data_IF_515727236075
#
_entry.id   IF_515727236075
#
_cell.length_a   1.000
_cell.length_b   1.000
_cell.length_c   1.000
_cell.angle_alpha   90.00
_cell.angle_beta   90.00
_cell.angle_gamma   90.00
#
_symmetry.space_group_name_H-M   'P 1'
#
loop_
_entity.id
_entity.type
_entity.pdbx_description
1 polymer ?
#
# COMPACT_ATOMS: atom_id res chain seq x y z
N UNK A 1 16.11 4.05 12.86
CA UNK A 1 14.39 3.75 12.45
C UNK A 1 14.18 4.43 11.18
N UNK A 2 14.86 5.97 11.15
CA UNK A 2 14.08 6.60 10.10
C UNK A 2 14.70 5.98 8.52
N UNK A 3 15.33 5.70 8.31
CA UNK A 3 15.94 4.98 7.39
C UNK A 3 14.74 3.76 6.65
N UNK A 4 14.68 3.08 8.09
CA UNK A 4 14.11 1.61 7.55
C UNK A 4 12.35 1.90 7.09
N UNK A 5 12.27 2.94 8.26
CA UNK A 5 10.48 3.53 8.03
C UNK A 5 10.27 3.84 6.21
N UNK A 6 11.21 4.71 5.96
CA UNK A 6 11.43 5.70 4.92
C UNK A 6 11.38 4.64 3.62
N UNK A 7 12.32 3.62 3.39
CA UNK A 7 12.61 2.60 2.86
C UNK A 7 11.10 1.48 2.80
N UNK A 8 10.25 1.26 3.62
CA UNK A 8 10.00 0.51 3.82
C UNK A 8 8.20 1.38 3.26
N UNK A 9 7.71 2.11 3.67
CA UNK A 9 7.13 2.52 2.78
C UNK A 9 6.81 3.01 1.57
N UNK A 10 8.11 3.49 1.05
CA UNK A 10 8.78 3.69 -0.58
C UNK A 10 8.39 2.70 -1.58
N UNK A 11 8.81 1.12 -0.63
CA UNK A 11 8.94 -0.17 -1.20
C UNK A 11 7.40 -0.16 -1.46
N UNK A 12 6.75 -0.41 -0.25
CA UNK A 12 5.32 -0.77 -0.06
C UNK A 12 4.23 0.22 -0.96
N UNK A 13 4.10 1.29 -1.28
CA UNK A 13 3.54 2.10 -2.30
C UNK A 13 4.10 1.57 -3.71
N UNK A 14 5.71 1.39 -4.27
CA UNK A 14 5.72 1.32 -5.14
C UNK A 14 5.39 -0.79 -5.46
N UNK A 15 5.25 -2.08 -4.87
CA UNK A 15 4.69 -2.66 -4.90
C UNK A 15 3.06 -2.92 -5.52
N UNK A 16 2.30 -2.05 -4.29
CA UNK A 16 0.75 -1.55 -4.33
C UNK A 16 0.83 -1.48 -5.82
N UNK A 17 1.50 -0.39 -6.20
CA UNK A 17 1.07 0.19 -7.17
C UNK A 17 1.64 -0.75 -8.58
N UNK A 18 2.77 -1.25 -8.65
CA UNK A 18 3.61 -2.23 -9.69
C UNK A 18 2.01 -3.88 -9.92
N UNK A 19 2.25 -3.96 -8.48
CA UNK A 19 1.19 -5.43 -8.18
C UNK A 19 -0.35 -5.48 -8.11
N UNK A 20 -1.15 -4.13 -7.69
CA UNK A 20 -2.18 -3.97 -7.57
C UNK A 20 -3.09 -2.94 -8.60
N UNK A 21 -2.10 -2.18 -9.32
CA UNK A 21 -2.53 -0.98 -9.82
C UNK A 21 -3.10 0.03 -9.16
N UNK A 22 -2.95 -0.01 -7.60
CA UNK A 22 -3.53 0.62 -6.71
C UNK A 22 -2.59 1.84 -6.31
N UNK A 23 -3.10 2.87 -6.28
CA UNK A 23 -2.43 4.27 -4.83
C UNK A 23 -2.69 4.12 -3.69
N UNK A 24 -1.77 4.28 -3.11
CA UNK A 24 -1.55 4.32 -1.63
C UNK A 24 -1.42 5.76 -1.16
N UNK A 25 -1.51 6.56 -0.25
CA UNK A 25 -1.32 7.72 -0.18
C UNK A 25 -0.13 7.27 1.06
N UNK A 26 0.80 8.74 1.05
CA UNK A 26 2.08 8.73 1.83
C UNK A 26 1.91 8.17 3.38
N UNK A 27 0.80 9.26 3.83
CA UNK A 27 0.36 8.86 5.14
C UNK A 27 0.04 7.89 5.19
N UNK A 28 -0.79 7.41 4.83
CA UNK A 28 -1.74 5.94 5.17
C UNK A 28 -0.35 4.43 5.39
N UNK A 29 -0.17 5.12 4.08
CA UNK A 29 1.24 3.41 4.54
C UNK A 29 2.19 3.91 5.33
N UNK A 30 2.42 5.31 5.77
CA UNK A 30 3.24 5.87 7.34
C UNK A 30 2.52 5.14 8.26
N UNK A 31 1.13 5.33 8.37
CA UNK A 31 0.77 4.96 9.89
C UNK A 31 0.69 3.61 10.01
N UNK A 32 0.43 2.71 8.78
CA UNK A 32 0.45 1.00 8.62
C UNK A 32 1.83 0.83 9.05
N UNK A 33 2.74 1.24 8.63
CA UNK A 33 4.37 0.85 8.67
C UNK A 33 4.84 1.33 9.92
N UNK A 34 4.35 2.13 11.03
CA UNK A 34 4.76 2.85 12.15
C UNK A 34 4.04 1.58 13.17
N UNK A 35 3.03 0.57 13.22
CA UNK A 35 2.66 -0.09 13.61
C UNK A 35 3.78 -1.51 13.60
N UNK A 36 4.26 -1.72 12.53
CA UNK A 36 4.87 -2.26 12.46
C UNK A 36 6.67 -2.10 12.76
N UNK A 37 7.07 -1.19 12.78
CA UNK A 37 8.06 -0.74 12.71
C UNK A 37 9.35 -1.40 13.99
N UNK A 38 8.66 -1.97 14.62
CA UNK A 38 9.56 -2.07 16.26
C UNK A 38 10.12 -3.31 15.71
N UNK A 39 9.00 -4.37 15.02
CA UNK A 39 9.18 -5.98 14.74
C UNK A 39 9.99 -6.06 13.26
N UNK A 40 9.65 -4.88 12.64
CA UNK A 40 10.38 -4.99 11.36
C UNK A 40 12.28 -4.87 12.11
N UNK A 41 12.35 -3.66 12.45
CA UNK A 41 13.42 -3.62 13.27
C UNK A 41 14.43 -5.00 13.75
N UNK A 42 13.21 -5.59 15.05
CA UNK A 42 13.52 -6.60 15.20
C UNK A 42 13.86 -7.87 14.60
N UNK A 43 13.00 -8.39 13.61
CA UNK A 43 13.18 -9.48 12.75
C UNK A 43 14.83 -9.24 11.85
N UNK A 44 14.47 -8.11 11.68
CA UNK A 44 15.83 -7.51 10.33
C UNK A 44 17.23 -7.67 11.48
N UNK A 45 17.18 -7.79 12.34
CA UNK A 45 18.52 -8.06 13.60
C UNK A 45 18.78 -9.20 14.05
N UNK A 46 17.49 -9.99 14.40
CA UNK A 46 17.41 -10.86 15.52
C UNK A 46 17.21 -12.46 14.56
N UNK A 47 15.63 -12.32 13.55
CA UNK A 47 15.31 -13.04 12.57
C UNK A 47 15.13 -13.03 11.35
N UNK A 48 16.52 -13.19 10.76
CA UNK A 48 16.00 -12.64 9.30
C UNK A 48 15.74 -13.30 8.13
N UNK A 49 15.17 -14.36 8.80
CA UNK A 49 14.27 -15.49 7.85
C UNK A 49 12.88 -14.93 8.25
N UNK A 50 12.28 -14.10 9.47
CA UNK A 50 11.15 -13.75 9.83
C UNK A 50 10.85 -12.68 9.31
N UNK A 51 11.63 -11.72 8.75
CA UNK A 51 11.25 -10.74 8.20
C UNK A 51 10.53 -10.15 7.01
N UNK A 52 10.77 -11.22 6.01
CA UNK A 52 9.55 -11.35 4.81
C UNK A 52 8.36 -11.83 5.68
N UNK A 53 7.83 -12.47 6.77
CA UNK A 53 6.72 -12.62 6.95
C UNK A 53 5.98 -11.44 7.67
N UNK A 54 7.06 -10.35 8.66
CA UNK A 54 6.25 -9.18 8.95
C UNK A 54 6.19 -8.03 7.66
N UNK A 55 7.21 -8.27 6.46
CA UNK A 55 7.05 -7.17 5.43
C UNK A 55 5.61 -7.49 4.44
N UNK A 56 5.33 -8.86 4.30
CA UNK A 56 4.16 -9.40 3.68
C UNK A 56 3.00 -8.89 4.72
N UNK A 57 3.05 -9.04 5.70
CA UNK A 57 1.88 -8.53 6.33
C UNK A 57 1.45 -6.77 6.43
N UNK A 58 2.60 -6.35 6.16
CA UNK A 58 2.97 -5.01 5.86
C UNK A 58 2.08 -4.82 4.72
N UNK A 59 2.38 -5.12 3.56
CA UNK A 59 2.13 -5.12 2.24
C UNK A 59 0.09 -5.18 2.14
N UNK A 60 -0.13 -6.70 2.83
CA UNK A 60 -1.54 -6.67 2.80
C UNK A 60 -2.33 -5.89 3.47
N UNK A 61 -1.87 -5.15 4.21
CA UNK A 61 -2.27 -3.80 5.44
C UNK A 61 -2.43 -2.67 4.08
N UNK A 62 -1.48 -2.68 3.37
CA UNK A 62 -1.14 -1.53 2.98
C UNK A 62 -2.24 -1.53 1.73
N UNK A 63 -2.36 -2.85 0.91
CA UNK A 63 -3.36 -3.29 0.17
C UNK A 63 -4.82 -3.31 0.65
N UNK A 64 -4.90 -3.32 1.76
CA UNK A 64 -6.56 -3.70 2.34
C UNK A 64 -6.94 -2.03 3.08
N UNK A 65 -6.03 -1.10 3.23
CA UNK A 65 -6.71 0.19 4.29
C UNK A 65 -5.96 1.40 3.71
N UNK A 66 -4.60 1.01 2.28
CA UNK A 66 -4.19 2.15 1.48
C UNK A 66 -5.01 2.30 0.31
N UNK A 67 -5.84 1.91 0.42
CA UNK A 67 -7.24 1.98 -1.31
C UNK A 67 -7.37 3.50 -1.05
N UNK A 68 -6.83 4.52 -1.22
CA UNK A 68 -7.57 5.56 -1.78
C UNK A 68 -8.18 5.71 -3.11
N UNK A 69 -9.17 4.87 -3.08
CA UNK A 69 -10.13 5.00 -4.52
C UNK A 69 -11.15 5.35 -4.37
N UNK A 70 -11.55 6.75 -4.80
CA UNK A 70 -12.56 7.75 -5.34
C UNK A 70 -13.33 7.92 -4.07
N UNK A 71 -13.40 7.92 -2.90
CA UNK A 71 -13.68 8.16 -1.63
C UNK A 71 -14.62 9.70 -2.40
N UNK A 72 -15.62 9.61 -2.21
CA UNK A 72 -16.16 10.91 -2.50
C UNK A 72 -15.77 11.45 -4.21
N UNK A 73 -15.63 10.47 -5.08
CA UNK A 73 -15.54 10.73 -6.13
C UNK A 73 -14.02 11.52 -6.80
N UNK A 74 -13.50 11.51 -6.03
CA UNK A 74 -12.38 12.80 -5.87
C UNK A 74 -11.47 11.86 -7.01
N UNK A 75 -10.96 12.20 -8.07
CA UNK A 75 -10.27 12.34 -9.28
C UNK A 75 -9.06 12.55 -8.33
N UNK A 76 -7.98 10.91 -8.75
CA UNK A 76 -6.39 10.98 -8.28
C UNK A 76 -5.44 11.61 -9.14
N UNK A 77 -3.95 11.49 -8.83
CA UNK A 77 -3.01 12.01 -9.94
C UNK A 77 -3.44 10.74 -10.65
N UNK A 78 -3.52 9.80 -10.50
CA UNK A 78 -3.28 8.45 -11.90
C UNK A 78 -4.85 8.79 -12.63
N UNK A 79 -5.59 9.22 -12.15
CA UNK A 79 -7.12 9.25 -12.75
C UNK A 79 -7.14 10.80 -13.91
N UNK A 80 -6.01 11.48 -13.32
CA UNK A 80 -5.65 12.80 -14.20
C UNK A 80 -4.61 12.37 -15.04
N UNK A 81 -3.67 11.56 -15.18
CA UNK A 81 -2.97 11.26 -15.62
C UNK A 81 -2.81 9.75 -16.39
N UNK A 82 -4.48 9.49 -16.69
CA UNK A 82 -5.19 8.27 -17.24
C UNK A 82 -4.38 6.83 -17.18
N UNK A 83 -3.98 7.05 -15.97
CA UNK A 83 -2.87 5.64 -15.80
C UNK A 83 -4.05 4.34 -14.89
N UNK A 84 -4.04 3.27 -15.60
CA UNK A 84 -4.89 2.54 -15.87
C UNK A 84 -4.96 1.73 -14.44
N UNK A 85 -5.96 1.81 -13.33
CA UNK A 85 -6.63 0.65 -12.44
C UNK A 85 -7.36 -0.10 -12.94
N UNK A 86 -6.60 -1.74 -12.80
CA UNK A 86 -7.31 -3.03 -12.72
C UNK A 86 -8.56 -2.65 -11.84
N UNK A 87 -9.70 -2.37 -12.00
CA UNK A 87 -10.56 -2.05 -11.18
C UNK A 87 -11.17 -3.62 -11.63
N UNK A 88 -11.37 -4.20 -10.81
CA UNK A 88 -12.05 -5.23 -10.43
C UNK A 88 -13.15 -4.59 -10.61
N UNK A 89 -13.86 -5.12 -12.11
CA UNK A 89 -15.11 -4.67 -12.80
C UNK A 89 -16.44 -5.37 -11.60
N UNK A 90 -16.35 -4.74 -10.73
CA UNK A 90 -17.62 -4.73 -10.07
C UNK A 90 -18.97 -4.09 -11.04
N UNK A 91 -19.60 -5.05 -11.54
CA UNK A 91 -20.44 -4.95 -12.78
C UNK A 91 -21.31 -3.38 -12.02
N UNK A 92 -20.77 -2.29 -13.28
CA UNK A 92 -22.05 -1.13 -12.83
C UNK A 92 -23.16 -1.88 -14.07
N UNK A 93 -24.19 -2.35 -13.65
CA UNK A 93 -25.18 -2.84 -14.20
C UNK A 93 -25.54 -1.21 -14.85
N UNK A 94 -25.53 -0.85 -16.05
CA UNK A 94 -26.04 0.28 -16.65
C UNK A 94 -27.85 0.26 -16.67
N UNK A 95 -28.46 1.16 -15.88
CA UNK A 95 -29.97 1.20 -15.97
C UNK A 95 -29.86 2.26 -17.33
N UNK A 96 -30.57 1.70 -18.37
CA UNK A 96 -31.27 2.24 -19.57
C UNK A 96 -32.55 3.21 -18.86
#
# INVERSE_FOLDING_TARGET
MLLLSSAVIFKMRALVLENKELEASEIKVSEIVHEYIDRLYFDLIKFPSEIFNTLKLVFENVVRSGLKSHRKDKKTVFDILGVCYKRTLGRVKVAA
#
